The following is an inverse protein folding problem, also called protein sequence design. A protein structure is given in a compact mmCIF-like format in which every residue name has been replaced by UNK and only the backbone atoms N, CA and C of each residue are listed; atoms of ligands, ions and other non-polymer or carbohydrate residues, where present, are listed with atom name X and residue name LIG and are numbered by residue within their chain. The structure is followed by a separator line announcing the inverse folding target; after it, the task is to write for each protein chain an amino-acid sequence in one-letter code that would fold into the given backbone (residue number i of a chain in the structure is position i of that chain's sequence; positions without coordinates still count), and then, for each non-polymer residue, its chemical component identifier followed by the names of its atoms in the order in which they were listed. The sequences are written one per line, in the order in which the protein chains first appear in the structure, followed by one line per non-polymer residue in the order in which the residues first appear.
data_IF_501661498935
#
_entry.id   IF_501661498935
#
_cell.length_a   1.000
_cell.length_b   1.000
_cell.length_c   1.000
_cell.angle_alpha   90.00
_cell.angle_beta   90.00
_cell.angle_gamma   90.00
#
_symmetry.space_group_name_H-M   'P 1'
#
loop_
_entity.id
_entity.type
_entity.pdbx_description
1 polymer ?
#
# COMPACT_ATOMS: atom_id res chain seq x y z
N UNK A 1 -3.44 -12.08 11.61
CA UNK A 1 -3.53 -10.89 10.46
C UNK A 1 -4.45 -10.08 10.61
N UNK A 2 -6.16 -10.10 10.90
CA UNK A 2 -6.96 -8.62 11.46
C UNK A 2 -6.71 -8.01 12.42
N UNK A 3 -6.14 -8.45 13.45
CA UNK A 3 -6.06 -7.63 14.81
C UNK A 3 -4.22 -7.03 14.03
N UNK A 4 -3.64 -6.81 13.13
CA UNK A 4 -2.48 -6.22 12.56
C UNK A 4 -2.69 -5.42 11.29
N UNK A 5 -3.41 -6.01 10.76
CA UNK A 5 -3.98 -4.99 9.36
C UNK A 5 -5.00 -5.26 9.05
N UNK A 6 -6.23 -4.86 9.75
CA UNK A 6 -7.95 -4.91 8.88
C UNK A 6 -7.65 -4.88 7.08
N UNK A 7 -7.17 -3.50 7.15
CA UNK A 7 -6.93 -3.43 6.07
C UNK A 7 -6.76 -4.47 4.45
N UNK A 8 -5.89 -4.99 4.47
CA UNK A 8 -5.40 -6.45 3.80
C UNK A 8 -6.17 -7.73 4.21
N UNK A 9 -6.70 -7.52 5.37
CA UNK A 9 -7.22 -8.96 5.89
C UNK A 9 -8.73 -9.27 4.77
N UNK A 10 -9.34 -8.15 4.65
CA UNK A 10 -9.95 -8.54 3.94
C UNK A 10 -9.94 -9.09 2.26
N UNK A 11 -8.75 -8.82 1.68
CA UNK A 11 -7.81 -8.78 0.61
C UNK A 11 -7.55 -10.61 1.10
N UNK A 12 -6.64 -10.59 1.70
CA UNK A 12 -6.13 -12.08 1.83
C UNK A 12 -7.13 -13.44 2.32
N UNK A 13 -8.35 -12.68 2.76
CA UNK A 13 -9.96 -13.41 3.18
C UNK A 13 -10.26 -13.78 1.62
N UNK A 14 -10.22 -12.41 0.38
CA UNK A 14 -10.47 -13.43 -1.09
C UNK A 14 -9.53 -13.94 -1.50
N UNK A 15 -8.31 -14.43 -1.16
CA UNK A 15 -7.17 -15.03 -1.67
C UNK A 15 -7.48 -16.50 -1.08
N UNK A 16 -7.71 -16.29 0.60
CA UNK A 16 -8.06 -17.83 0.60
C UNK A 16 -8.76 -18.03 0.02
N UNK A 17 -9.78 -17.44 0.03
CA UNK A 17 -11.50 -18.31 -0.81
C UNK A 17 -10.75 -18.39 -2.44
N UNK A 18 -10.20 -18.02 -3.39
CA UNK A 18 -9.50 -18.63 -4.27
C UNK A 18 -8.60 -19.49 -4.22
N UNK A 19 -7.53 -20.08 -3.21
CA UNK A 19 -6.87 -20.88 -3.12
C UNK A 19 -7.59 -22.01 -2.49
N UNK A 20 -8.53 -22.18 -1.96
CA UNK A 20 -9.39 -22.79 -1.70
C UNK A 20 -10.49 -23.57 -2.77
N UNK A 21 -10.76 -22.46 -3.36
CA UNK A 21 -11.39 -23.25 -4.95
C UNK A 21 -10.71 -23.94 -5.41
N UNK A 22 -9.39 -23.47 -5.61
CA UNK A 22 -8.70 -23.72 -6.56
C UNK A 22 -7.77 -25.35 -6.16
N UNK A 23 -7.99 -25.53 -4.40
CA UNK A 23 -7.81 -26.70 -3.86
C UNK A 23 -8.96 -27.89 -3.91
N UNK A 24 -10.30 -27.33 -4.08
CA UNK A 24 -11.48 -28.61 -4.23
C UNK A 24 -11.44 -28.69 -5.18
N UNK A 25 -11.20 -28.12 -6.48
CA UNK A 25 -11.58 -28.87 -7.58
C UNK A 25 -9.69 -29.76 -8.06
N UNK A 26 -8.98 -29.29 -7.61
CA UNK A 26 -8.27 -30.43 -7.67
C UNK A 26 -8.23 -31.53 -6.77
N UNK A 27 -8.82 -31.63 -5.68
CA UNK A 27 -9.18 -32.46 -4.79
C UNK A 27 -10.04 -33.56 -5.71
N UNK A 28 -10.97 -33.05 -6.42
CA UNK A 28 -11.94 -33.31 -6.81
C UNK A 28 -12.06 -34.33 -8.48
N UNK A 29 -10.57 -33.75 -8.68
CA UNK A 29 -10.19 -34.03 -10.27
C UNK A 29 -11.31 -35.52 -10.77
N UNK A 30 -11.22 -35.35 -11.78
CA UNK A 30 -12.37 -36.36 -12.31
C UNK A 30 -13.70 -37.23 -11.16
N UNK A 31 -14.28 -36.26 -10.51
CA UNK A 31 -15.03 -36.57 -9.51
C UNK A 31 -16.36 -35.79 -10.16
N UNK A 32 -17.65 -35.97 -9.96
CA UNK A 32 -18.77 -35.31 -9.77
C UNK A 32 -19.10 -34.50 -8.91
N UNK A 33 -19.00 -32.78 -9.89
CA UNK A 33 -19.19 -32.30 -8.32
C UNK A 33 -20.69 -31.51 -8.45
N UNK A 34 -21.46 -32.04 -7.03
CA UNK A 34 -22.59 -31.68 -7.02
C UNK A 34 -22.80 -30.40 -6.13
N UNK A 35 -23.66 -29.68 -6.54
CA UNK A 35 -23.91 -28.12 -5.91
C UNK A 35 -24.19 -28.49 -4.50
N UNK A 36 -25.29 -29.59 -4.12
CA UNK A 36 -24.76 -29.86 -2.75
C UNK A 36 -23.58 -29.65 -2.10
N UNK A 37 -22.91 -30.61 -2.84
CA UNK A 37 -21.55 -31.13 -1.57
C UNK A 37 -20.80 -29.68 -1.89
N UNK A 38 -20.69 -29.15 -3.40
CA UNK A 38 -19.89 -27.89 -2.79
C UNK A 38 -20.60 -26.46 -2.18
N UNK A 39 -21.51 -26.23 -2.09
CA UNK A 39 -22.15 -25.58 -0.66
C UNK A 39 -21.83 -26.15 0.82
N UNK A 40 -21.85 -27.53 0.83
CA UNK A 40 -21.75 -27.87 2.57
C UNK A 40 -20.03 -28.10 2.38
N UNK A 41 -19.38 -28.05 1.73
CA UNK A 41 -17.85 -27.82 1.84
C UNK A 41 -17.03 -26.89 1.79
N UNK A 42 -17.71 -25.86 1.27
CA UNK A 42 -17.63 -24.69 1.14
C UNK A 42 -18.21 -24.04 2.40
N UNK A 43 -19.32 -23.76 3.23
CA UNK A 43 -19.82 -23.59 4.74
C UNK A 43 -18.46 -24.31 5.66
N UNK A 44 -18.50 -25.83 5.65
CA UNK A 44 -17.05 -26.00 6.45
C UNK A 44 -15.73 -25.03 6.01
N UNK A 45 -15.28 -24.49 4.91
CA UNK A 45 -14.37 -23.91 4.79
C UNK A 45 -14.53 -22.34 5.47
N UNK A 46 -15.61 -21.62 5.18
CA UNK A 46 -16.11 -19.87 5.36
C UNK A 46 -15.83 -20.20 7.28
N UNK A 47 -16.49 -21.55 7.59
CA UNK A 47 -16.67 -21.36 9.33
C UNK A 47 -16.05 -21.16 10.46
N UNK A 48 -14.54 -21.37 10.16
CA UNK A 48 -13.52 -21.12 10.43
C UNK A 48 -12.94 -19.27 10.76
N UNK A 49 -13.22 -18.85 9.25
CA UNK A 49 -12.94 -17.59 8.60
C UNK A 49 -14.12 -16.53 10.07
N UNK A 50 -15.49 -16.91 9.15
CA UNK A 50 -16.34 -16.37 10.44
C UNK A 50 -15.91 -15.98 11.68
N UNK A 51 -15.50 -17.04 12.10
CA UNK A 51 -15.22 -17.34 14.07
C UNK A 51 -13.81 -16.11 14.33
N UNK A 52 -12.70 -16.46 12.97
CA UNK A 52 -11.64 -15.69 13.35
C UNK A 52 -12.22 -14.55 13.31
N UNK A 53 -12.85 -13.82 12.19
CA UNK A 53 -13.42 -12.37 12.51
C UNK A 53 -14.62 -12.09 13.72
N UNK A 54 -14.95 -12.54 14.15
CA UNK A 54 -15.74 -12.55 15.08
C UNK A 54 -14.99 -12.84 16.75
N UNK A 55 -13.96 -13.30 16.37
CA UNK A 55 -13.15 -13.37 17.62
C UNK A 55 -12.00 -12.04 17.57
N UNK A 56 -12.19 -11.17 16.65
CA UNK A 56 -11.10 -10.31 16.10
C UNK A 56 -12.30 -9.02 16.39
N UNK A 57 -14.11 -9.12 16.67
CA UNK A 57 -14.63 -7.87 16.48
C UNK A 57 -14.51 -6.86 17.45
N UNK A 58 -13.58 -7.16 18.74
CA UNK A 58 -13.31 -6.58 19.91
C UNK A 58 -12.19 -5.23 19.50
N UNK A 59 -11.56 -5.66 18.15
CA UNK A 59 -10.53 -4.71 17.84
C UNK A 59 -11.55 -4.04 16.45
N UNK A 60 -12.06 -5.17 15.58
CA UNK A 60 -12.53 -4.61 14.14
C UNK A 60 -13.42 -3.11 14.29
N UNK A 61 -14.99 -4.14 15.50
CA UNK A 61 -15.60 -2.62 15.54
C UNK A 61 -15.67 -1.64 15.58
N UNK A 62 -14.59 -1.01 16.88
CA UNK A 62 -14.38 0.10 16.86
C UNK A 62 -13.45 0.70 16.20
N UNK A 63 -12.75 0.43 15.30
CA UNK A 63 -11.97 0.49 13.57
C UNK A 63 -12.90 0.88 12.63
N UNK A 64 -13.57 0.44 12.82
CA UNK A 64 -15.24 0.40 11.64
C UNK A 64 -15.66 1.48 12.47
N UNK A 65 -16.08 1.96 13.20
CA UNK A 65 -16.81 3.13 13.55
C UNK A 65 -16.17 4.00 13.64
N UNK A 66 -14.52 4.35 14.38
CA UNK A 66 -13.78 5.37 13.82
C UNK A 66 -13.31 5.59 12.09
N UNK A 67 -13.14 4.74 11.55
CA UNK A 67 -13.17 5.33 10.28
C UNK A 67 -14.64 5.48 9.45
N UNK A 68 -15.52 4.88 9.73
CA UNK A 68 -16.85 5.73 9.54
C UNK A 68 -17.05 7.26 10.19
N UNK A 69 -17.12 7.39 11.26
CA UNK A 69 -17.26 8.88 11.64
C UNK A 69 -16.15 9.63 11.73
N UNK A 70 -15.11 9.67 10.67
CA UNK A 70 -14.06 10.47 10.64
C UNK A 70 -13.25 9.89 9.32
N UNK A 71 -13.49 9.52 8.18
CA UNK A 71 -13.04 9.92 6.87
C UNK A 71 -13.70 10.39 6.09
N UNK A 72 -12.75 11.14 5.38
CA UNK A 72 -13.14 12.02 3.87
C UNK A 72 -13.95 11.38 3.08
N UNK A 73 -15.24 12.08 2.31
CA UNK A 73 -16.22 10.98 1.74
C UNK A 73 -15.28 10.50 0.24
N UNK A 74 -15.38 9.35 0.11
CA UNK A 74 -14.72 8.99 -1.52
C UNK A 74 -15.47 9.34 -2.29
N UNK A 75 -14.22 9.17 -3.32
CA UNK A 75 -14.78 9.53 -4.81
C UNK A 75 -16.12 9.01 -5.05
N UNK A 76 -17.04 9.95 -6.10
CA UNK A 76 -18.30 9.45 -6.54
C UNK A 76 -17.41 9.01 -7.62
N UNK A 77 -17.83 7.42 -7.98
CA UNK A 77 -17.56 6.51 -8.53
C UNK A 77 -18.37 5.98 -9.53
N UNK A 78 -18.84 6.48 -10.75
CA UNK A 78 -20.39 5.52 -11.13
C UNK A 78 -20.25 3.99 -11.70
N UNK A 79 -21.38 4.11 -10.89
CA UNK A 79 -21.12 2.22 -11.47
C UNK A 79 -20.84 1.28 -12.55
N UNK A 80 -20.89 2.49 -14.02
CA UNK A 80 -20.16 1.57 -14.77
C UNK A 80 -19.23 1.66 -14.72
N UNK A 81 -17.85 2.35 -14.40
CA UNK A 81 -16.31 2.47 -14.46
C UNK A 81 -16.04 1.28 -12.97
N UNK A 82 -16.92 0.64 -12.25
CA UNK A 82 -16.87 -0.42 -11.75
C UNK A 82 -16.83 -1.65 -12.30
N UNK A 83 -17.79 -1.55 -13.09
CA UNK A 83 -17.60 -3.25 -13.86
C UNK A 83 -17.35 -2.77 -15.43
N UNK A 84 -16.47 -2.21 -15.82
CA UNK A 84 -15.65 -2.26 -16.74
C UNK A 84 -14.28 -2.67 -16.57
N UNK A 85 -13.77 -3.67 -17.46
CA UNK A 85 -12.50 -4.19 -16.87
C UNK A 85 -11.10 -3.06 -17.49
N UNK A 86 -10.76 -2.95 -16.71
CA UNK A 86 -9.42 -2.14 -16.94
C UNK A 86 -7.91 -2.82 -16.63
N UNK A 87 -7.55 -2.35 -17.93
CA UNK A 87 -6.19 -3.24 -18.43
C UNK A 87 -5.14 -1.79 -18.74
N UNK A 88 -5.13 -1.16 -16.99
CA UNK A 88 -4.29 -0.16 -17.52
C UNK A 88 -2.66 -0.30 -17.08
N UNK A 89 -1.58 0.40 -17.76
CA UNK A 89 -0.41 0.28 -17.28
C UNK A 89 -0.14 0.48 -16.06
N UNK A 90 -0.59 1.43 -15.51
CA UNK A 90 -0.46 2.01 -14.53
C UNK A 90 -0.93 0.73 -13.25
N UNK A 91 -1.91 0.22 -13.33
CA UNK A 91 -2.71 -1.01 -12.17
C UNK A 91 -1.60 -2.17 -12.48
N UNK A 92 -0.70 -2.63 -13.57
CA UNK A 92 -0.04 -3.74 -13.82
C UNK A 92 1.19 -3.49 -13.47
N UNK A 93 1.59 -2.44 -14.03
CA UNK A 93 3.39 -1.84 -14.16
C UNK A 93 3.98 -1.23 -12.97
N UNK A 94 5.09 -1.07 -12.96
CA UNK A 94 5.47 -0.57 -11.86
C UNK A 94 5.33 1.00 -11.66
N UNK A 95 4.25 1.22 -9.86
CA UNK A 95 3.98 2.90 -10.25
C UNK A 95 3.75 2.50 -8.58
N UNK A 96 3.87 3.99 -8.23
CA UNK A 96 3.66 3.98 -6.51
C UNK A 96 2.28 3.36 -5.93
N UNK A 97 1.44 3.27 -6.74
CA UNK A 97 0.13 2.74 -6.64
C UNK A 97 -0.25 1.11 -6.65
N UNK A 98 0.41 0.86 -8.01
CA UNK A 98 0.46 -0.37 -8.44
C UNK A 98 1.14 -1.59 -7.44
N UNK A 99 0.93 -2.17 -8.26
CA UNK A 99 1.64 -3.82 -7.41
C UNK A 99 2.75 -4.41 -8.25
N UNK A 100 2.95 -3.66 -9.03
CA UNK A 100 4.80 -3.84 -10.00
C UNK A 100 4.89 -4.95 -10.57
N UNK A 101 3.84 -5.64 -11.42
CA UNK A 101 4.04 -7.15 -11.76
C UNK A 101 4.88 -6.88 -12.95
N UNK A 102 5.86 -7.97 -13.10
CA UNK A 102 6.52 -8.35 -13.66
C UNK A 102 6.09 -9.27 -15.39
N UNK A 103 6.63 -9.28 -16.15
CA UNK A 103 6.18 -9.41 -17.13
C UNK A 103 6.11 -10.93 -17.03
N UNK A 104 6.98 -11.66 -16.50
CA UNK A 104 6.72 -13.11 -15.78
C UNK A 104 5.38 -13.14 -15.54
N UNK A 105 5.05 -12.31 -14.62
CA UNK A 105 3.34 -12.29 -13.83
C UNK A 105 2.37 -12.66 -14.98
N UNK A 106 2.77 -11.69 -15.68
CA UNK A 106 1.38 -11.83 -17.06
C UNK A 106 1.44 -12.53 -18.36
N UNK A 107 2.55 -12.86 -18.28
CA UNK A 107 2.87 -14.40 -19.11
C UNK A 107 2.47 -15.53 -18.10
N UNK A 108 2.52 -15.70 -17.17
CA UNK A 108 2.22 -16.64 -16.29
C UNK A 108 0.49 -16.75 -16.11
N UNK A 109 -0.16 -15.57 -16.14
CA UNK A 109 -1.98 -15.44 -15.99
C UNK A 109 -1.67 -15.77 -17.63
N UNK A 110 -1.48 -14.99 -18.64
CA UNK A 110 -2.15 -14.86 -19.91
C UNK A 110 -1.57 -17.13 -19.95
N UNK A 111 -0.77 -17.67 -19.95
CA UNK A 111 -0.74 -19.07 -20.11
C UNK A 111 -1.41 -19.97 -19.28
N UNK A 112 -1.82 -19.22 -18.09
CA UNK A 112 -2.54 -19.62 -17.27
C UNK A 112 -4.21 -20.14 -17.27
N UNK A 113 -4.55 -18.96 -18.17
CA UNK A 113 -6.02 -18.96 -19.19
C UNK A 113 -5.85 -20.39 -19.87
N UNK A 114 -5.12 -20.56 -20.26
CA UNK A 114 -4.81 -21.82 -21.37
C UNK A 114 -4.53 -23.10 -21.17
N UNK A 115 -4.30 -23.26 -19.74
CA UNK A 115 -4.29 -24.73 -18.94
C UNK A 115 -5.40 -25.49 -19.17
N UNK A 116 -5.34 -26.89 -19.47
CA UNK A 116 -6.64 -27.83 -19.49
C UNK A 116 -7.23 -28.26 -18.40
N UNK A 117 -6.11 -28.15 -17.52
CA UNK A 117 -7.11 -28.70 -15.86
C UNK A 117 -8.01 -27.04 -15.20
N UNK A 118 -9.39 -27.92 -14.78
CA UNK A 118 -10.69 -26.84 -15.04
C UNK A 118 -9.80 -25.99 -13.04
N UNK A 119 -9.08 -26.80 -12.17
CA UNK A 119 -8.91 -26.17 -10.77
C UNK A 119 -7.46 -24.80 -11.13
N UNK A 120 -6.70 -25.85 -12.18
CA UNK A 120 -5.58 -24.31 -12.76
C UNK A 120 -6.45 -23.51 -13.53
N UNK A 121 -7.36 -23.55 -14.06
CA UNK A 121 -7.84 -22.26 -14.86
C UNK A 121 -8.71 -21.48 -13.35
N UNK A 122 -9.73 -22.25 -12.68
CA UNK A 122 -10.10 -21.46 -11.77
C UNK A 122 -9.55 -20.51 -11.37
N UNK A 123 -8.05 -20.93 -10.80
CA UNK A 123 -7.56 -19.70 -9.94
C UNK A 123 -6.74 -18.76 -10.98
N UNK A 124 -6.51 -19.06 -12.17
CA UNK A 124 -5.82 -17.77 -12.85
C UNK A 124 -7.38 -17.11 -13.22
N UNK A 125 -8.27 -17.91 -14.04
CA UNK A 125 -9.74 -16.46 -13.85
C UNK A 125 -9.81 -15.94 -12.71
N UNK A 126 -9.96 -16.66 -11.50
CA UNK A 126 -9.96 -15.59 -10.29
C UNK A 126 -9.27 -14.57 -9.80
N UNK A 127 -8.06 -14.56 -9.94
CA UNK A 127 -6.74 -13.81 -10.33
C UNK A 127 -6.99 -13.06 -11.67
N UNK A 128 -7.24 -13.36 -12.57
CA UNK A 128 -7.66 -12.10 -13.72
C UNK A 128 -8.84 -11.43 -13.49
N UNK A 129 -9.84 -11.80 -13.07
CA UNK A 129 -11.08 -11.04 -12.76
C UNK A 129 -10.66 -10.13 -11.74
N UNK A 130 -10.19 -10.32 -10.36
CA UNK A 130 -10.08 -9.64 -9.09
C UNK A 130 -9.42 -8.64 -9.81
N UNK A 131 -8.31 -8.73 -10.15
CA UNK A 131 -6.96 -7.79 -10.97
C UNK A 131 -7.36 -6.83 -12.27
N UNK A 132 -8.59 -7.39 -12.51
CA UNK A 132 -8.93 -6.56 -13.97
C UNK A 132 -10.37 -5.78 -14.09
N UNK A 133 -11.30 -6.19 -12.78
CA UNK A 133 -12.48 -5.74 -12.35
C UNK A 133 -11.95 -4.48 -11.69
N UNK A 134 -12.58 -3.31 -11.41
CA UNK A 134 -12.17 -2.19 -10.64
C UNK A 134 -13.15 -2.03 -9.42
N UNK A 135 -14.30 -2.83 -9.77
CA UNK A 135 -15.15 -3.33 -8.11
C UNK A 135 -14.75 -4.18 -7.39
N UNK A 136 -13.41 -4.86 -7.04
CA UNK A 136 -12.56 -5.73 -6.66
C UNK A 136 -11.98 -4.39 -5.49
N UNK A 137 -10.93 -3.58 -6.23
CA UNK A 137 -10.37 -2.88 -5.79
C UNK A 137 -11.16 -1.72 -5.16
N UNK A 138 -12.57 -1.59 -5.50
CA UNK A 138 -13.38 -0.28 -4.77
C UNK A 138 -13.66 -1.05 -3.25
N UNK A 139 -14.05 -2.16 -3.48
CA UNK A 139 -14.54 -2.81 -2.22
C UNK A 139 -13.63 -3.71 -1.07
N UNK A 140 -12.33 -3.71 -1.58
CA UNK A 140 -11.09 -4.00 -0.82
C UNK A 140 -10.64 -2.97 -0.16
N UNK A 141 -10.89 -1.63 -0.88
CA UNK A 141 -11.09 -0.64 0.18
C UNK A 141 -12.10 0.20 0.90
N UNK A 142 -12.45 -0.68 1.08
CA UNK A 142 -14.07 -0.14 1.64
C UNK A 142 -15.19 0.70 0.57
N UNK A 143 -14.93 0.44 -0.30
CA UNK A 143 -15.86 1.53 -1.27
C UNK A 143 -15.80 2.93 -1.07
N UNK A 144 -14.49 3.30 -0.92
CA UNK A 144 -14.10 4.53 -0.83
C UNK A 144 -13.46 4.74 -2.26
N UNK A 145 -12.40 4.51 -2.85
CA UNK A 145 -11.88 4.86 -3.81
C UNK A 145 -11.27 3.45 -4.69
N UNK A 146 -10.86 3.34 -5.95
CA UNK A 146 -10.12 2.32 -6.57
C UNK A 146 -8.68 2.32 -6.75
N UNK A 147 -7.95 1.71 -5.43
CA UNK A 147 -6.86 1.69 -5.51
C UNK A 147 -6.10 0.59 -5.87
N UNK A 148 -4.96 0.33 -6.27
CA UNK A 148 -4.69 -1.19 -6.52
C UNK A 148 -3.75 -1.75 -5.76
N UNK A 149 -3.19 -0.87 -4.62
CA UNK A 149 -2.40 -1.53 -3.35
C UNK A 149 -2.79 -2.59 -2.26
N UNK A 150 -4.36 -2.41 -2.75
CA UNK A 150 -5.09 -4.07 -2.05
C UNK A 150 -4.87 -5.21 -2.32
N UNK A 151 -4.04 -5.14 -3.30
CA UNK A 151 -3.75 -6.22 -3.93
C UNK A 151 -2.41 -6.92 -3.37
N UNK A 152 -1.93 -6.46 -2.88
CA UNK A 152 -0.55 -6.71 -2.17
C UNK A 152 -0.97 -8.02 -1.20
N UNK A 153 -2.15 -8.53 -1.18
CA UNK A 153 -2.32 -9.78 -0.20
C UNK A 153 -2.59 -10.78 -1.44
N UNK A 154 -2.53 -10.14 -2.66
CA UNK A 154 -2.83 -11.64 -3.95
C UNK A 154 -1.10 -11.86 -4.42
N UNK A 155 -0.26 -10.93 -3.66
CA UNK A 155 1.26 -11.76 -4.47
C UNK A 155 1.72 -12.48 -3.92
N UNK A 156 1.52 -13.44 -3.06
CA UNK A 156 1.31 -15.00 -2.84
C UNK A 156 0.84 -16.18 -3.71
N UNK A 157 -0.38 -15.68 -4.15
CA UNK A 157 -1.04 -16.47 -4.99
C UNK A 157 -0.76 -16.38 -6.11
N UNK A 158 0.16 -15.32 -6.65
CA UNK A 158 0.44 -14.75 -8.19
C UNK A 158 1.97 -15.45 -7.89
N UNK A 159 2.73 -15.79 -7.34
CA UNK A 159 3.66 -16.42 -6.69
C UNK A 159 3.64 -17.95 -6.59
N UNK A 160 2.15 -18.46 -6.01
CA UNK A 160 2.17 -19.83 -6.51
C UNK A 160 1.43 -20.61 -8.04
N UNK A 161 0.81 -19.51 -8.61
CA UNK A 161 0.77 -19.96 -10.12
C UNK A 161 2.38 -19.34 -10.99
N UNK A 162 2.98 -18.61 -10.33
CA UNK A 162 4.93 -18.92 -11.06
C UNK A 162 5.33 -19.91 -10.74
N UNK A 163 4.88 -20.57 -9.61
CA UNK A 163 5.38 -21.72 -9.63
C UNK A 163 4.68 -23.39 -10.13
N UNK A 164 3.51 -23.04 -10.40
CA UNK A 164 2.85 -24.00 -11.40
C UNK A 164 3.15 -23.62 -12.91
N UNK A 165 3.53 -22.64 -13.30
CA UNK A 165 3.84 -22.46 -14.79
C UNK A 165 5.24 -23.29 -14.57
N UNK A 166 6.56 -22.78 -13.60
CA UNK A 166 7.55 -23.47 -13.90
C UNK A 166 7.45 -25.10 -13.57
N UNK A 167 6.90 -25.63 -12.49
CA UNK A 167 7.00 -26.88 -12.96
C UNK A 167 6.43 -27.56 -14.18
N UNK A 168 5.24 -26.85 -15.03
CA UNK A 168 4.72 -27.28 -16.07
C UNK A 168 6.01 -27.60 -17.04
N UNK A 169 6.54 -26.38 -16.81
CA UNK A 169 7.84 -26.31 -17.95
C UNK A 169 8.74 -27.30 -17.33
N UNK A 170 9.14 -27.51 -15.99
CA UNK A 170 10.11 -28.29 -15.91
C UNK A 170 9.70 -29.96 -15.94
N UNK A 171 8.40 -30.43 -16.31
CA UNK A 171 7.83 -31.42 -16.18
C UNK A 171 7.96 -31.83 -17.93
N UNK A 172 8.21 -30.80 -18.81
CA UNK A 172 8.46 -30.21 -20.57
C UNK A 172 6.52 -30.42 -21.02
N UNK A 173 5.83 -30.16 -20.25
CA UNK A 173 4.27 -29.99 -20.37
C UNK A 173 3.53 -29.10 -20.94
N UNK A 174 4.56 -28.18 -21.93
CA UNK A 174 4.33 -26.60 -22.13
C UNK A 174 5.48 -27.10 -23.80
N UNK A 175 4.52 -27.04 -25.11
CA UNK A 175 5.52 -26.72 -26.44
C UNK A 175 5.94 -26.10 -26.24
N UNK A 176 7.45 -25.85 -27.08
CA UNK A 176 7.70 -24.40 -27.18
C UNK A 176 7.12 -23.32 -27.93
N UNK A 177 6.23 -23.58 -28.52
CA UNK A 177 4.90 -21.90 -28.90
C UNK A 177 4.17 -22.13 -27.63
N UNK A 178 3.28 -23.24 -27.30
CA UNK A 178 2.74 -22.46 -25.85
C UNK A 178 3.70 -22.12 -25.18
N UNK A 179 4.72 -21.71 -24.88
CA UNK A 179 5.68 -21.36 -23.74
C UNK A 179 6.02 -19.44 -24.58
N UNK A 180 6.07 -19.68 -25.89
CA UNK A 180 6.62 -18.38 -25.96
C UNK A 180 5.63 -17.85 -26.46
N UNK A 181 4.48 -17.95 -27.39
CA UNK A 181 3.60 -17.24 -27.55
C UNK A 181 2.84 -16.14 -26.24
N UNK A 182 2.74 -16.58 -24.59
CA UNK A 182 2.69 -15.33 -23.96
C UNK A 182 3.55 -14.16 -23.96
N UNK A 183 4.75 -14.62 -24.00
CA UNK A 183 6.11 -13.59 -24.04
C UNK A 183 6.07 -12.52 -25.07
N UNK A 184 5.15 -13.17 -26.62
CA UNK A 184 5.22 -12.64 -27.19
C UNK A 184 4.33 -11.32 -27.26
N UNK A 185 3.62 -11.87 -27.30
CA UNK A 185 2.15 -11.33 -26.92
C UNK A 185 2.24 -10.28 -25.47
N UNK A 186 3.01 -10.41 -24.77
CA UNK A 186 3.52 -9.61 -23.37
C UNK A 186 4.31 -8.36 -24.07
N UNK A 187 4.76 -8.76 -24.83
CA UNK A 187 6.25 -7.73 -25.55
C UNK A 187 5.26 -7.11 -26.47
N UNK A 188 4.50 -7.04 -26.66
CA UNK A 188 3.63 -6.50 -28.34
C UNK A 188 2.69 -5.42 -27.20
N UNK A 189 1.97 -6.25 -26.22
CA UNK A 189 1.22 -5.41 -25.25
C UNK A 189 1.84 -4.04 -24.92
N UNK A 190 2.95 -4.15 -24.12
CA UNK A 190 4.01 -3.37 -23.52
C UNK A 190 4.55 -2.66 -24.31
N UNK A 191 5.02 -2.90 -25.74
CA UNK A 191 5.40 -2.00 -27.36
C UNK A 191 4.05 -0.98 -27.24
N UNK A 192 2.42 -1.55 -27.55
CA UNK A 192 1.42 -0.66 -28.04
C UNK A 192 1.09 0.17 -26.94
N UNK A 193 1.26 -0.02 -25.79
CA UNK A 193 0.81 0.50 -24.47
C UNK A 193 1.99 1.64 -23.57
N UNK A 194 3.62 1.59 -24.84
CA UNK A 194 4.25 2.26 -23.87
C UNK A 194 4.02 4.04 -24.10
N UNK A 195 3.33 4.47 -24.52
CA UNK A 195 2.64 6.05 -24.91
C UNK A 195 1.83 6.15 -23.94
N UNK A 196 1.27 4.96 -22.95
CA UNK A 196 0.07 5.57 -21.91
C UNK A 196 1.33 5.51 -21.05
N UNK A 197 2.59 4.95 -21.01
CA UNK A 197 3.07 5.14 -19.65
C UNK A 197 3.58 6.71 -19.56
N UNK A 198 3.92 7.43 -20.76
CA UNK A 198 4.44 8.82 -20.50
C UNK A 198 3.45 9.89 -20.54
N UNK A 199 2.08 9.58 -20.72
CA UNK A 199 1.37 10.60 -21.04
C UNK A 199 0.60 10.31 -19.44
N UNK A 200 0.83 9.48 -18.51
CA UNK A 200 0.46 9.50 -17.04
C UNK A 200 1.48 9.69 -15.69
N UNK A 201 2.83 10.23 -16.40
CA UNK A 201 3.44 10.39 -15.31
C UNK A 201 4.49 9.46 -15.18
N UNK A 202 4.39 8.64 -15.51
CA UNK A 202 4.94 6.83 -15.33
C UNK A 202 6.15 7.26 -16.21
N UNK A 203 7.71 7.30 -16.03
CA UNK A 203 9.24 7.52 -16.01
C UNK A 203 9.32 6.40 -17.44
N UNK A 204 9.39 6.89 -18.62
CA UNK A 204 9.76 6.14 -20.03
C UNK A 204 10.31 4.78 -19.88
N UNK A 205 11.64 4.86 -18.85
CA UNK A 205 12.11 4.05 -18.58
C UNK A 205 11.64 2.35 -18.56
N UNK A 206 10.10 2.79 -17.29
CA UNK A 206 9.76 1.33 -16.91
C UNK A 206 9.08 0.72 -18.30
N UNK A 207 8.45 1.12 -19.04
CA UNK A 207 7.97 -0.01 -20.38
C UNK A 207 9.47 -0.70 -21.00
N UNK A 208 10.50 0.32 -20.87
CA UNK A 208 11.91 -0.43 -21.57
C UNK A 208 12.41 -1.37 -20.85
N UNK A 209 11.86 -1.22 -19.61
CA UNK A 209 12.46 -2.55 -18.41
C UNK A 209 11.48 -3.40 -18.65
N UNK A 210 10.38 -3.74 -18.74
CA UNK A 210 9.43 -4.67 -19.05
C UNK A 210 9.37 -4.92 -20.72
N UNK A 211 9.72 -4.33 -21.41
CA UNK A 211 10.05 -4.95 -22.62
C UNK A 211 11.66 -6.06 -22.01
N UNK A 212 12.28 -5.36 -21.54
CA UNK A 212 13.99 -5.95 -21.35
C UNK A 212 13.90 -7.69 -20.66
N UNK A 213 12.83 -7.46 -19.41
CA UNK A 213 12.40 -8.67 -19.15
C UNK A 213 11.88 -9.55 -20.22
N UNK A 214 10.59 -9.16 -20.65
CA UNK A 214 10.22 -10.10 -21.82
C UNK A 214 11.15 -10.79 -22.58
N UNK A 215 12.04 -9.80 -23.36
CA UNK A 215 13.01 -10.28 -24.04
C UNK A 215 13.95 -11.13 -23.47
N UNK A 216 14.29 -11.15 -22.18
CA UNK A 216 15.81 -12.06 -21.43
C UNK A 216 14.17 -13.44 -21.01
N UNK A 217 13.43 -13.57 -20.50
CA UNK A 217 12.36 -14.16 -20.60
C UNK A 217 12.40 -15.45 -21.83
N UNK A 218 12.15 -14.63 -22.72
CA UNK A 218 12.06 -15.26 -24.13
C UNK A 218 13.52 -16.22 -24.18
N UNK A 219 14.07 -15.22 -24.15
CA UNK A 219 15.83 -16.00 -24.14
C UNK A 219 16.18 -16.97 -23.66
N UNK A 220 15.67 -16.92 -22.28
CA UNK A 220 16.20 -18.09 -21.24
C UNK A 220 15.37 -18.81 -21.16
N UNK A 221 13.90 -18.94 -22.18
CA UNK A 221 13.03 -20.16 -21.76
C UNK A 221 13.48 -20.78 -23.85
N UNK A 222 13.79 -20.55 -24.66
CA UNK A 222 14.59 -20.55 -25.40
C UNK A 222 15.81 -21.67 -25.72
N UNK A 223 16.51 -20.97 -24.45
CA UNK A 223 17.60 -21.92 -24.00
C UNK A 223 17.29 -22.95 -23.13
N UNK A 224 16.43 -23.02 -22.64
CA UNK A 224 16.04 -24.15 -21.57
C UNK A 224 15.22 -24.73 -22.52
N UNK A 225 14.70 -24.59 -23.36
CA UNK A 225 14.26 -25.95 -24.60
C UNK A 225 15.00 -26.63 -25.08
N UNK A 226 16.01 -25.83 -25.94
CA UNK A 226 17.78 -25.94 -26.26
C UNK A 226 18.39 -27.00 -25.72
N UNK A 227 18.40 -26.79 -24.45
CA UNK A 227 19.56 -27.39 -23.91
C UNK A 227 19.41 -29.28 -23.76
N UNK A 228 20.28 -30.09 -24.10
CA UNK A 228 19.56 -31.63 -24.26
C UNK A 228 19.62 -32.01 -22.77
N UNK A 229 18.57 -32.76 -22.50
CA UNK A 229 18.19 -33.74 -21.69
C UNK A 229 18.83 -34.06 -20.65
N UNK A 230 20.92 -34.35 -20.80
CA UNK A 230 21.89 -34.72 -20.06
C UNK A 230 22.20 -33.87 -18.57
N UNK A 231 21.75 -32.63 -18.86
CA UNK A 231 22.06 -31.74 -17.70
C UNK A 231 21.25 -30.68 -17.24
N UNK A 232 20.62 -31.78 -16.67
CA UNK A 232 19.10 -31.47 -15.54
C UNK A 232 19.88 -30.48 -14.53
N UNK A 233 20.65 -30.12 -13.77
CA UNK A 233 20.83 -29.06 -13.55
C UNK A 233 20.98 -27.44 -13.76
N UNK A 234 21.66 -27.88 -15.03
CA UNK A 234 21.86 -26.45 -16.15
C UNK A 234 20.87 -26.04 -16.56
N UNK A 235 19.33 -26.96 -17.03
CA UNK A 235 18.15 -26.65 -17.31
C UNK A 235 17.29 -26.05 -16.07
N UNK A 236 17.35 -26.67 -14.95
CA UNK A 236 17.34 -26.17 -13.32
C UNK A 236 17.76 -24.67 -13.61
N UNK A 237 18.81 -24.49 -13.11
CA UNK A 237 19.37 -23.18 -13.28
C UNK A 237 19.07 -21.83 -14.04
N UNK A 238 18.89 -22.48 -15.60
CA UNK A 238 18.56 -21.70 -16.61
C UNK A 238 16.77 -20.97 -16.91
N UNK A 239 16.11 -22.11 -15.99
CA UNK A 239 14.72 -21.97 -16.09
C UNK A 239 14.29 -21.39 -14.43
N UNK A 240 14.66 -21.57 -13.51
CA UNK A 240 14.79 -21.01 -12.00
C UNK A 240 15.29 -19.96 -11.77
N UNK A 241 16.22 -19.93 -12.03
CA UNK A 241 17.81 -19.00 -11.47
C UNK A 241 18.02 -17.64 -11.96
N UNK A 242 18.08 -18.25 -13.64
CA UNK A 242 18.95 -17.34 -14.41
C UNK A 242 17.64 -15.82 -14.86
N UNK A 243 16.71 -16.22 -14.53
CA UNK A 243 15.29 -15.28 -14.89
C UNK A 243 15.01 -14.61 -13.48
N UNK A 244 14.54 -15.19 -12.68
CA UNK A 244 14.32 -14.41 -11.07
C UNK A 244 15.58 -13.57 -11.03
N UNK A 245 16.85 -13.92 -11.05
CA UNK A 245 18.38 -12.98 -10.72
C UNK A 245 18.17 -12.21 -11.76
N UNK A 246 17.92 -11.92 -12.95
CA UNK A 246 17.59 -10.64 -14.04
C UNK A 246 16.37 -10.37 -13.58
N UNK A 247 15.16 -10.86 -13.57
CA UNK A 247 14.19 -10.06 -13.09
C UNK A 247 14.13 -9.02 -11.75
N UNK A 248 14.96 -9.74 -10.71
CA UNK A 248 15.06 -9.02 -9.86
C UNK A 248 15.54 -7.54 -10.26
N UNK A 249 17.21 -7.81 -10.71
CA UNK A 249 18.38 -6.95 -11.17
C UNK A 249 17.56 -5.40 -11.91
N UNK A 250 17.24 -6.36 -12.91
CA UNK A 250 15.95 -5.11 -14.05
C UNK A 250 15.08 -4.24 -12.75
N UNK A 251 14.62 -4.87 -12.01
CA UNK A 251 13.08 -4.60 -11.19
C UNK A 251 13.84 -3.64 -10.38
N UNK A 252 15.30 -3.62 -9.50
CA UNK A 252 15.82 -3.28 -8.82
C UNK A 252 16.42 -1.93 -9.79
N UNK A 253 16.78 -1.78 -10.48
CA UNK A 253 17.60 -1.16 -11.39
C UNK A 253 16.17 0.15 -11.67
N UNK A 254 15.20 -0.12 -11.88
CA UNK A 254 13.89 0.25 -12.38
C UNK A 254 13.62 0.99 -11.25
N UNK A 255 13.31 0.27 -10.20
CA UNK A 255 12.68 1.34 -9.18
C UNK A 255 13.79 2.63 -8.65
N UNK A 256 15.55 2.12 -8.50
CA UNK A 256 16.22 3.77 -8.49
C UNK A 256 16.16 4.35 -9.24
N UNK A 257 16.12 3.99 -11.24
CA UNK A 257 16.01 4.98 -11.26
C UNK A 257 14.80 5.99 -11.45
N UNK A 258 13.16 5.09 -11.37
CA UNK A 258 12.12 6.10 -11.24
C UNK A 258 12.20 6.74 -9.92
N UNK A 259 12.41 6.67 -8.61
CA UNK A 259 12.65 7.37 -7.60
C UNK A 259 13.91 7.75 -6.77
N UNK A 260 14.79 8.40 -7.80
CA UNK A 260 16.16 8.43 -6.97
C UNK A 260 16.44 9.73 -5.66
N UNK A 261 15.50 10.63 -5.65
CA UNK A 261 14.97 11.17 -4.46
C UNK A 261 14.16 11.04 -3.46
N UNK A 262 13.65 9.10 -3.71
CA UNK A 262 12.72 8.85 -2.43
C UNK A 262 14.14 8.00 -1.17
N UNK A 263 15.50 7.88 -2.22
CA UNK A 263 16.59 7.12 -1.46
C UNK A 263 17.20 7.95 -0.51
N UNK A 264 16.65 8.00 1.22
CA UNK A 264 17.35 9.04 1.75
C UNK A 264 18.43 8.81 2.27
N UNK A 265 19.22 9.69 2.52
CA UNK A 265 20.91 8.96 3.21
C UNK A 265 20.99 8.85 4.55
N UNK A 266 21.88 8.08 4.63
CA UNK A 266 21.84 8.24 6.00
C UNK A 266 21.73 8.78 6.83
N UNK A 267 22.60 9.81 6.14
CA UNK A 267 22.91 11.33 7.04
C UNK A 267 21.38 11.91 7.02
N UNK A 268 21.11 12.30 5.87
CA UNK A 268 19.90 12.90 5.99
C UNK A 268 18.90 12.68 6.83
N UNK A 269 18.62 10.66 6.98
CA UNK A 269 17.33 10.54 8.14
C UNK A 269 17.74 10.70 9.13
N UNK A 270 19.34 10.68 9.60
CA UNK A 270 19.41 11.07 11.19
C UNK A 270 19.04 12.39 11.49
N UNK A 271 19.20 13.36 10.25
CA UNK A 271 19.53 14.84 10.60
C UNK A 271 17.77 15.38 10.77
N UNK A 272 17.11 14.31 9.53
CA UNK A 272 15.66 14.58 9.58
C UNK A 272 14.57 14.03 10.89
N UNK A 273 15.20 12.55 11.37
CA UNK A 273 14.52 12.02 12.48
C UNK A 273 14.71 12.60 14.18
N UNK A 274 15.92 13.19 13.84
CA UNK A 274 15.76 14.21 14.83
C UNK A 274 16.31 14.32 16.60
N UNK A 275 17.45 13.20 16.34
CA UNK A 275 17.85 12.66 17.71
C UNK A 275 18.27 14.10 18.09
N UNK A 276 18.56 15.45 17.75
CA UNK A 276 19.40 16.68 18.15
C UNK A 276 17.73 17.41 18.98
N UNK A 277 16.73 16.90 18.04
CA UNK A 277 15.74 17.86 18.29
C UNK A 277 14.90 17.35 19.44
N UNK A 278 15.07 15.96 19.45
CA UNK A 278 14.38 15.35 20.68
C UNK A 278 15.00 15.25 21.84
N UNK A 279 15.98 15.53 21.83
CA UNK A 279 17.04 15.44 23.05
C UNK A 279 17.30 16.96 23.63
N UNK A 280 17.21 18.32 22.84
CA UNK A 280 16.98 19.07 23.04
C UNK A 280 15.62 19.86 23.39
N UNK A 281 14.37 19.17 22.96
CA UNK A 281 13.16 19.23 23.30
C UNK A 281 13.14 18.92 25.12
N UNK A 282 13.36 17.68 24.75
CA UNK A 282 13.80 16.70 26.83
C UNK A 282 14.29 17.72 27.45
N UNK A 283 15.21 18.27 27.08
CA UNK A 283 15.97 19.17 28.39
C UNK A 283 15.48 20.63 27.98
N UNK A 284 15.05 21.23 27.30
CA UNK A 284 14.27 22.44 27.56
C UNK A 284 12.85 22.22 28.38
N UNK A 285 12.02 21.07 28.36
CA UNK A 285 11.06 20.60 28.80
C UNK A 285 10.98 20.29 30.22
N UNK A 286 12.31 19.78 30.64
CA UNK A 286 12.75 18.96 31.87
C UNK A 286 12.06 19.40 33.40
N UNK A 287 12.29 21.08 33.20
CA UNK A 287 11.99 21.38 34.59
C UNK A 287 9.82 21.91 34.44
N UNK A 288 8.78 21.69 33.65
CA UNK A 288 7.83 21.75 33.14
C UNK A 288 7.20 20.70 33.56
N UNK A 289 6.35 20.58 34.85
CA UNK A 289 5.91 19.36 35.03
C UNK A 289 4.44 19.86 34.84
N UNK A 290 3.97 20.50 34.17
CA UNK A 290 2.65 20.78 33.89
C UNK A 290 1.80 19.84 32.37
N UNK A 291 0.48 19.98 32.44
CA UNK A 291 -0.19 19.11 31.50
C UNK A 291 -0.17 20.18 30.69
N UNK A 292 0.24 20.15 29.34
CA UNK A 292 -0.01 20.88 27.89
C UNK A 292 0.46 20.35 26.59
N UNK A 293 0.98 20.71 25.52
CA UNK A 293 1.03 19.79 24.37
C UNK A 293 1.75 21.06 23.66
N UNK A 294 3.23 19.76 23.43
CA UNK A 294 4.03 20.41 22.24
C UNK A 294 4.20 19.98 20.85
N UNK A 295 3.61 20.98 20.22
CA UNK A 295 3.32 20.50 18.57
C UNK A 295 5.22 21.39 17.69
N UNK A 296 4.63 20.24 16.46
CA UNK A 296 6.16 21.59 15.26
C UNK A 296 5.28 22.05 14.47
N UNK A 297 5.74 22.71 14.06
CA UNK A 297 5.51 23.78 13.09
C UNK A 297 6.42 24.15 12.04
N UNK A 298 6.53 23.58 10.68
CA UNK A 298 7.49 24.14 9.64
C UNK A 298 7.06 25.19 8.80
N UNK A 299 8.21 25.39 7.68
CA UNK A 299 8.04 26.59 6.91
C UNK A 299 6.97 25.93 6.19
N UNK A 300 6.68 24.63 5.73
CA UNK A 300 5.73 23.54 4.64
C UNK A 300 4.62 23.74 5.47
N UNK A 301 3.78 24.06 5.82
CA UNK A 301 2.29 24.12 6.21
C UNK A 301 1.49 22.98 5.71
N UNK A 302 2.31 22.54 4.43
CA UNK A 302 1.28 21.79 3.13
C UNK A 302 2.09 20.37 3.55
N UNK A 303 3.14 19.73 4.04
CA UNK A 303 3.28 18.46 4.04
C UNK A 303 3.33 17.98 5.72
N UNK A 304 2.16 17.01 5.34
CA UNK A 304 1.73 16.18 6.26
C UNK A 304 3.20 15.18 6.92
N UNK A 305 4.32 15.22 6.23
CA UNK A 305 5.32 14.52 7.32
C UNK A 305 5.81 14.99 8.08
N UNK A 306 6.49 16.38 7.32
CA UNK A 306 6.89 17.59 8.38
C UNK A 306 6.49 17.52 10.04
N UNK A 307 4.94 16.95 10.05
CA UNK A 307 4.05 17.40 11.82
C UNK A 307 4.14 15.79 12.63
N UNK A 308 5.66 14.97 11.77
CA UNK A 308 5.18 13.82 12.68
C UNK A 308 6.72 13.79 13.26
N UNK A 309 7.18 14.51 13.44
CA UNK A 309 8.99 14.81 13.36
C UNK A 309 9.47 14.70 14.88
N UNK A 310 8.49 15.20 15.89
CA UNK A 310 8.34 14.93 17.09
C UNK A 310 8.10 13.34 17.75
N UNK A 311 9.25 12.19 18.19
CA UNK A 311 9.03 11.11 18.32
C UNK A 311 8.83 10.95 19.87
N UNK A 312 8.82 11.87 20.67
CA UNK A 312 9.45 11.33 22.02
C UNK A 312 7.38 11.02 22.47
N UNK A 313 7.24 9.74 23.12
CA UNK A 313 6.36 9.72 23.48
C UNK A 313 6.26 9.90 24.76
N UNK A 314 6.79 10.64 25.76
CA UNK A 314 6.41 11.72 26.71
C UNK A 314 5.66 13.05 26.34
N UNK A 315 5.81 13.63 25.10
CA UNK A 315 4.73 14.58 25.08
C UNK A 315 3.54 14.23 24.61
N UNK A 316 2.83 15.71 24.54
CA UNK A 316 1.28 15.47 24.35
C UNK A 316 1.42 16.21 23.06
N UNK A 317 1.35 15.00 21.75
CA UNK A 317 1.47 16.01 20.13
C UNK A 317 0.31 14.87 19.94
N UNK A 318 -0.68 16.16 19.05
CA UNK A 318 -1.82 16.06 18.19
C UNK A 318 -1.08 16.04 16.87
N UNK A 319 -0.23 16.68 16.50
CA UNK A 319 0.19 16.68 15.17
C UNK A 319 0.51 15.63 14.04
N UNK A 320 -0.32 14.58 14.08
CA UNK A 320 -0.46 13.30 13.83
C UNK A 320 -1.11 13.29 12.19
N UNK A 321 0.28 12.59 11.09
CA UNK A 321 -0.77 11.70 9.49
C UNK A 321 -1.58 10.89 10.18
N UNK A 322 -2.79 11.21 9.88
CA UNK A 322 -3.81 10.21 9.66
C UNK A 322 -4.73 10.05 8.81
N UNK A 323 -5.44 9.22 8.20
CA UNK A 323 -6.49 8.69 7.67
C UNK A 323 -7.82 8.70 7.88
N UNK A 324 -7.78 8.46 9.45
CA UNK A 324 -9.11 8.81 10.35
C UNK A 324 -8.56 9.96 11.39
N UNK A 325 -9.94 10.98 11.29
CA UNK A 325 -9.89 12.13 12.28
C UNK A 325 -11.42 12.03 12.97
N UNK A 326 -11.19 13.08 14.00
CA UNK A 326 -12.58 13.40 14.54
C UNK A 326 -13.43 14.63 13.74
N UNK A 327 -14.22 13.69 13.14
CA UNK A 327 -15.63 14.84 12.05
C UNK A 327 -15.90 16.10 13.14
N UNK A 328 -15.89 15.78 14.40
CA UNK A 328 -16.81 17.42 15.51
C UNK A 328 -15.38 17.90 15.77
N UNK A 329 -13.96 17.72 16.10
CA UNK A 329 -12.86 18.25 15.96
C UNK A 329 -12.86 19.27 14.32
N UNK A 330 -12.92 18.46 13.88
CA UNK A 330 -12.43 19.20 12.27
C UNK A 330 -14.17 19.88 12.05
N UNK A 331 -14.98 20.11 12.43
CA UNK A 331 -15.99 20.95 12.71
C UNK A 331 -15.64 22.25 13.08
N UNK A 332 -15.01 21.38 14.46
CA UNK A 332 -15.05 23.18 15.36
C UNK A 332 -13.94 23.51 14.47
N UNK A 333 -12.90 23.16 14.00
CA UNK A 333 -11.79 24.12 13.24
C UNK A 333 -12.04 24.99 12.45
N UNK A 334 -12.91 24.42 11.43
CA UNK A 334 -12.98 24.99 10.45
C UNK A 334 -14.30 25.92 10.87
N UNK A 335 -15.74 25.69 11.46
CA UNK A 335 -16.76 26.43 11.64
C UNK A 335 -16.41 27.71 12.77
N UNK A 336 -15.61 26.95 13.81
CA UNK A 336 -15.68 27.90 15.07
C UNK A 336 -14.29 28.95 14.75
N UNK A 337 -13.22 28.43 14.03
CA UNK A 337 -11.61 29.34 14.14
C UNK A 337 -11.91 29.26 12.72
N UNK A 338 -12.59 29.30 11.66
CA UNK A 338 -12.10 29.01 10.06
C UNK A 338 -10.66 28.65 9.52
N UNK A 339 -10.39 27.79 10.58
CA UNK A 339 -9.03 27.28 9.93
C UNK A 339 -8.82 26.48 9.12
N UNK A 340 -8.59 26.72 7.55
CA UNK A 340 -8.17 25.93 6.52
C UNK A 340 -7.42 24.51 6.74
N UNK A 341 -7.92 23.68 5.90
CA UNK A 341 -7.34 22.42 6.37
C UNK A 341 -5.76 22.29 5.03
N UNK A 342 -4.76 22.28 5.21
CA UNK A 342 -3.66 22.52 4.73
C UNK A 342 -3.52 21.12 3.78
N UNK A 343 -4.42 20.16 3.89
CA UNK A 343 -4.05 18.65 3.53
C UNK A 343 -5.27 17.83 3.27
N UNK A 344 -4.85 16.77 2.29
CA UNK A 344 -5.61 15.68 2.01
C UNK A 344 -6.30 14.91 2.62
N UNK A 345 -5.18 14.80 3.72
CA UNK A 345 -5.97 13.96 5.04
C UNK A 345 -5.85 14.67 6.26
N UNK A 346 -7.10 14.42 6.65
CA UNK A 346 -7.57 15.69 7.63
C UNK A 346 -6.67 14.95 9.21
N UNK A 347 -5.50 16.34 9.72
CA UNK A 347 -4.90 15.96 10.61
C UNK A 347 -5.12 16.35 11.83
N UNK A 348 -5.25 15.35 12.88
CA UNK A 348 -5.59 16.14 14.44
C UNK A 348 -4.50 17.33 14.61
N UNK A 349 -4.47 18.43 14.45
CA UNK A 349 -3.42 19.18 14.43
C UNK A 349 -3.92 20.36 15.43
N UNK A 350 -3.72 20.23 16.39
CA UNK A 350 -3.92 21.69 17.49
C UNK A 350 -2.58 22.93 17.57
N UNK A 351 -1.86 23.01 16.61
CA UNK A 351 -0.90 23.90 16.21
C UNK A 351 -1.81 24.78 14.70
N UNK A 352 -1.51 25.63 14.85
CA UNK A 352 -2.04 27.03 13.77
C UNK A 352 -1.62 28.63 13.94
N UNK A 353 -1.65 28.86 12.99
CA UNK A 353 -1.27 29.97 12.68
C UNK A 353 -2.08 31.33 13.83
N UNK A 354 -3.19 30.68 13.80
CA UNK A 354 -4.03 31.17 15.06
C UNK A 354 -3.84 31.24 16.51
N UNK A 355 -3.33 32.20 17.08
CA UNK A 355 -2.68 32.13 18.34
C UNK A 355 -4.02 32.03 19.26
N UNK A 356 -5.24 32.60 19.24
CA UNK A 356 -6.03 32.02 20.31
C UNK A 356 -6.54 30.63 20.41
N UNK A 357 -6.46 30.41 19.09
CA UNK A 357 -6.75 28.15 18.79
C UNK A 357 -5.69 28.00 19.59
N UNK A 358 -4.10 27.62 19.31
CA UNK A 358 -3.24 27.16 19.81
C UNK A 358 -3.27 27.81 21.24
N UNK A 359 -3.33 29.00 21.86
CA UNK A 359 -4.16 29.37 23.25
C UNK A 359 -4.88 28.39 24.25
N UNK A 360 -6.11 27.86 23.54
CA UNK A 360 -7.56 27.41 24.26
C UNK A 360 -7.06 25.24 24.00
N UNK A 361 -5.85 25.55 22.69
CA UNK A 361 -5.61 24.24 22.77
C UNK A 361 -4.77 23.56 23.61
N UNK A 362 -3.75 24.59 24.42
CA UNK A 362 -2.95 24.28 25.60
C UNK A 362 -1.68 24.21 24.98
N UNK A 363 -1.48 24.56 23.76
CA UNK A 363 0.05 24.75 22.79
C UNK A 363 1.05 25.57 23.11
N UNK A 364 1.89 24.98 24.52
CA UNK A 364 2.41 25.70 25.22
C UNK A 364 3.90 25.49 24.44
N UNK A 365 4.52 25.02 23.93
CA UNK A 365 5.80 24.80 23.10
C UNK A 365 5.22 24.26 21.72
N UNK A 366 6.42 25.15 21.27
CA UNK A 366 6.24 25.22 19.39
C UNK A 366 7.83 24.87 19.18
N UNK A 367 7.70 23.52 18.20
CA UNK A 367 9.48 23.76 17.50
C UNK A 367 9.14 23.86 15.96
N UNK A 368 9.65 25.35 15.85
CA UNK A 368 9.43 25.55 14.32
C UNK A 368 11.12 26.54 14.54
N UNK A 369 11.46 26.06 12.79
CA UNK A 369 12.49 26.84 11.94
C UNK A 369 12.44 28.35 12.13
N UNK A 370 10.47 29.06 12.13
CA UNK A 370 10.91 30.28 11.89
C UNK A 370 9.93 30.91 13.64
N UNK A 371 10.44 32.34 13.21
CA UNK A 371 9.97 32.66 14.76
C UNK A 371 8.30 32.39 14.69
N UNK A 372 7.31 32.19 16.01
CA UNK A 372 6.27 31.87 16.38
C UNK A 372 5.37 33.41 17.00
N UNK A 373 4.38 33.91 16.59
CA UNK A 373 3.89 34.76 17.09
C UNK A 373 3.18 34.57 17.73
N UNK A 374 3.39 35.51 19.04
CA UNK A 374 2.81 34.69 20.60
C UNK A 374 3.62 34.28 21.52
N UNK A 375 4.96 33.74 21.09
CA UNK A 375 5.72 32.81 21.64
C UNK A 375 6.55 33.37 21.58
N UNK A 376 7.84 33.12 22.49
CA UNK A 376 8.64 33.87 23.37
C UNK A 376 10.16 32.61 23.14
N UNK A 377 11.06 32.62 22.69
CA UNK A 377 12.13 31.68 21.70
C UNK A 377 12.93 31.43 23.78
N UNK A 378 12.69 30.14 24.08
CA UNK A 378 13.21 29.66 24.82
C UNK A 378 14.55 28.75 24.52
N UNK A 379 14.58 28.25 23.29
CA UNK A 379 16.00 27.44 23.36
C UNK A 379 16.30 27.43 21.82
N UNK A 380 17.58 28.16 21.34
CA UNK A 380 18.13 28.26 19.75
C UNK A 380 18.63 26.35 19.51
N UNK A 381 18.18 25.56 18.51
CA UNK A 381 18.86 24.96 18.17
C UNK A 381 19.27 24.79 16.75
N UNK A 382 20.36 23.87 16.17
CA UNK A 382 20.69 24.45 14.98
C UNK A 382 20.08 24.69 14.05
N UNK A 383 18.32 24.53 13.34
CA UNK A 383 18.04 24.64 12.77
C UNK A 383 16.68 25.13 13.27
N UNK A 384 16.35 24.82 14.43
CA UNK A 384 15.15 25.10 14.82
C UNK A 384 14.60 25.79 15.86
N UNK A 385 14.32 26.44 16.63
CA UNK A 385 14.08 27.23 18.21
C UNK A 385 13.01 26.10 18.72
N UNK A 386 13.04 26.76 20.07
CA UNK A 386 11.74 25.70 21.11
C UNK A 386 11.24 27.32 21.32
N UNK A 387 10.08 27.24 21.18
CA UNK A 387 9.20 28.76 21.65
C UNK A 387 7.81 28.20 22.62
N UNK A 388 7.86 29.24 23.79
CA UNK A 388 6.93 28.94 24.73
C UNK A 388 5.87 30.37 24.66
N UNK A 389 4.49 29.63 25.25
CA UNK A 389 3.59 30.59 25.40
C UNK A 389 3.30 30.37 27.07
N UNK A 390 3.81 31.17 27.42
CA UNK A 390 3.56 31.20 29.03
C UNK A 390 1.46 31.16 28.94
N UNK A 391 1.06 32.17 28.39
CA UNK A 391 -0.47 32.28 28.78
C UNK A 391 -1.45 30.47 28.27
N UNK A 392 -0.37 29.79 27.40
CA UNK A 392 -1.52 28.58 27.34
C UNK A 392 -2.15 27.66 28.05
N UNK A 393 -3.52 28.04 27.65
CA UNK A 393 -4.54 27.15 28.96
C UNK A 393 -4.30 25.88 28.81
N UNK A 394 -4.30 25.29 30.62
CA UNK A 394 -4.23 24.10 30.62
C UNK A 394 -4.99 23.15 29.76
N UNK A 395 -4.57 21.78 29.22
CA UNK A 395 -5.58 21.16 28.59
C UNK A 395 -6.64 20.14 28.78
N UNK A 396 -7.38 20.82 30.46
CA UNK A 396 -8.56 20.44 30.87
C UNK A 396 -8.40 22.16 31.78
N UNK A 397 -9.50 22.92 31.72
CA UNK A 397 -9.76 23.65 32.29
C UNK A 397 -11.28 23.80 32.49
N UNK A 398 -11.99 24.19 33.86
CA UNK A 398 -13.38 24.40 33.96
C UNK A 398 -13.77 25.88 34.05
N UNK A 399 -15.10 26.92 33.73
CA UNK A 399 -14.96 27.77 33.60
C UNK A 399 -16.45 28.11 34.03
N UNK A 400 -16.66 28.72 34.98
CA UNK A 400 -17.98 29.35 35.06
C UNK A 400 -18.46 30.50 34.17
N UNK A 401 -17.54 30.86 33.44
CA UNK A 401 -18.27 31.97 32.31
C UNK A 401 -18.49 31.69 31.20
N UNK A 402 -20.09 31.55 30.94
CA UNK A 402 -20.57 31.56 29.25
C UNK A 402 -20.25 32.47 28.73
#
# INVERSE_FOLDING_TARGET
MIMTSFYFSIGGMLVLVLYGLHRYFEQREGCRVTVRGFLVDGLCFVRPMILAVLMSSFFLVPTVLALAGGRSKGQNTSLTTLFVPQITVERFAYSIYGIGLTTLVITVLITGLLYRKVYERVLTYGCVIVLVIPVFAYLLNGGLYIRDKVFIPFLPLLCYLIAIYLEKCRKEKLSLIAGMVPYIITTVFVYIARNQFTSKGIEENVWKALLAESVLFLICYVLYCAVKSHCKETKEILMLALPSVLCLAVTMNTFYQMEPDRYVSHKLYRDVAGEHNEQAVKEALKNDGGYYRTEQMGNDDENAADLNRIWDAGQNITSIYSSAYNSEYQTFRQKTFGLEEPFRNVMMQSVSKNPVFCRMMGVRYIVSDSDVTGYALVKKCEKTGIYQNNDAAPVMYATDRV
#
